data_IF_158165686095
#
_entry.id   IF_158165686095
#
_cell.length_a   1.000
_cell.length_b   1.000
_cell.length_c   1.000
_cell.angle_alpha   90.00
_cell.angle_beta   90.00
_cell.angle_gamma   90.00
#
_symmetry.space_group_name_H-M   'P 1'
#
loop_
_entity.id
_entity.type
_entity.pdbx_description
1 polymer ?
#
# COMPACT_ATOMS: atom_id res chain seq x y z
N UNK A 1 2.75 36.05 -15.95
CA UNK A 1 2.21 35.33 -16.62
C UNK A 1 2.00 34.09 -17.01
N UNK A 2 1.07 33.76 -16.11
CA UNK A 2 0.69 31.94 -16.08
C UNK A 2 -0.51 31.94 -17.11
N UNK A 3 -0.58 31.00 -18.18
CA UNK A 3 -1.47 30.65 -18.69
C UNK A 3 -2.80 29.22 -18.20
N UNK A 4 -3.62 29.33 -17.64
CA UNK A 4 -4.10 28.71 -16.85
C UNK A 4 -4.54 28.25 -18.30
N UNK A 5 -3.78 26.78 -18.01
CA UNK A 5 -4.56 25.68 -19.30
C UNK A 5 -6.25 25.17 -18.56
N UNK A 6 -7.24 25.52 -19.11
CA UNK A 6 -8.19 25.33 -18.65
C UNK A 6 -8.75 23.29 -19.48
N UNK A 7 -7.98 22.67 -18.50
CA UNK A 7 -8.59 21.27 -18.45
C UNK A 7 -10.41 20.71 -18.74
N UNK A 8 -9.59 20.79 -20.35
CA UNK A 8 -11.16 19.98 -20.83
C UNK A 8 -11.53 18.96 -20.07
N UNK A 9 -12.44 18.24 -19.82
CA UNK A 9 -12.37 17.58 -19.63
C UNK A 9 -13.09 16.37 -20.46
N UNK A 10 -13.10 15.39 -20.50
CA UNK A 10 -12.94 14.28 -22.09
C UNK A 10 -14.63 14.01 -21.65
N UNK A 11 -15.11 13.74 -22.99
CA UNK A 11 -16.94 13.28 -22.93
C UNK A 11 -17.13 12.40 -22.27
N UNK A 12 -16.05 10.98 -21.96
CA UNK A 12 -16.44 9.82 -21.03
C UNK A 12 -16.55 10.35 -19.20
N UNK A 13 -15.91 11.04 -18.92
CA UNK A 13 -15.93 11.74 -17.68
C UNK A 13 -17.06 12.30 -17.22
N UNK A 14 -17.75 12.86 -18.07
CA UNK A 14 -18.43 13.80 -17.36
C UNK A 14 -19.98 12.64 -18.23
N UNK A 15 -19.75 11.83 -18.92
CA UNK A 15 -21.13 10.83 -18.71
C UNK A 15 -21.11 9.58 -17.16
N UNK A 16 -20.18 9.51 -16.35
CA UNK A 16 -19.79 8.77 -15.57
C UNK A 16 -21.02 9.94 -14.07
N UNK A 17 -20.62 11.02 -14.44
CA UNK A 17 -21.40 11.97 -13.42
C UNK A 17 -22.32 12.18 -13.21
N UNK A 18 -22.78 11.61 -14.40
CA UNK A 18 -24.58 11.93 -15.08
C UNK A 18 -25.29 10.66 -14.95
N UNK A 19 -24.79 9.29 -14.30
CA UNK A 19 -25.66 8.50 -14.45
C UNK A 19 -26.93 8.08 -12.74
N UNK A 20 -27.90 9.37 -13.26
CA UNK A 20 -29.02 8.50 -12.39
C UNK A 20 -29.17 7.42 -13.04
N UNK A 21 -29.98 6.29 -12.27
CA UNK A 21 -30.82 5.02 -13.00
C UNK A 21 -30.87 4.62 -14.22
N UNK A 22 -29.93 4.05 -15.18
CA UNK A 22 -30.81 4.23 -16.50
C UNK A 22 -32.23 3.48 -16.75
N UNK A 23 -33.01 2.55 -15.68
CA UNK A 23 -33.78 1.63 -15.60
C UNK A 23 -35.73 2.61 -15.73
N UNK A 24 -35.21 4.18 -14.99
CA UNK A 24 -36.36 4.75 -15.01
C UNK A 24 -36.41 5.85 -15.93
N UNK A 25 -35.94 6.20 -17.42
CA UNK A 25 -35.80 7.09 -18.11
C UNK A 25 -36.09 6.77 -19.55
N UNK A 26 -36.89 5.13 -19.18
CA UNK A 26 -37.30 4.59 -20.40
C UNK A 26 -39.17 5.11 -20.71
N UNK A 27 -39.37 5.99 -21.41
CA UNK A 27 -40.77 5.73 -22.13
C UNK A 27 -41.76 6.97 -21.10
N UNK A 28 -41.07 8.03 -21.56
CA UNK A 28 -42.38 9.12 -21.50
C UNK A 28 -42.96 9.70 -22.65
N UNK A 29 -44.14 8.99 -23.29
CA UNK A 29 -45.04 9.61 -24.56
C UNK A 29 -44.90 11.37 -24.66
N UNK A 30 -44.42 11.58 -26.17
CA UNK A 30 -45.08 13.32 -26.02
C UNK A 30 -45.88 13.67 -25.40
N UNK A 31 -47.47 12.93 -25.30
CA UNK A 31 -48.45 13.06 -24.79
C UNK A 31 -48.35 13.47 -23.10
N UNK A 32 -47.57 11.96 -23.00
CA UNK A 32 -47.08 12.20 -21.11
C UNK A 32 -46.68 13.29 -20.88
N UNK A 33 -45.75 13.64 -22.08
CA UNK A 33 -44.72 15.02 -21.44
C UNK A 33 -45.51 16.25 -21.88
N UNK A 34 -47.03 16.03 -22.23
CA UNK A 34 -47.42 17.59 -22.69
C UNK A 34 -48.46 17.75 -21.41
N UNK A 35 -48.80 16.52 -21.08
CA UNK A 35 -49.91 16.38 -19.71
C UNK A 35 -48.98 16.73 -18.90
N UNK A 36 -47.90 16.20 -18.50
CA UNK A 36 -47.15 16.44 -16.97
C UNK A 36 -46.43 18.26 -16.98
N UNK A 37 -46.12 18.66 -18.49
CA UNK A 37 -45.71 20.12 -18.41
C UNK A 37 -47.28 21.07 -17.94
N UNK A 38 -48.65 20.36 -18.89
CA UNK A 38 -49.58 21.13 -18.27
C UNK A 38 -49.64 21.08 -16.96
N UNK A 39 -50.11 19.97 -16.14
CA UNK A 39 -50.08 20.00 -14.68
C UNK A 39 -48.62 20.53 -13.80
N UNK A 40 -47.71 20.33 -14.35
CA UNK A 40 -46.72 21.25 -13.59
C UNK A 40 -46.88 23.04 -14.00
N UNK A 41 -47.18 23.58 -14.98
CA UNK A 41 -47.66 24.80 -14.73
C UNK A 41 -48.62 25.36 -14.16
N UNK A 42 -50.21 24.46 -13.93
CA UNK A 42 -50.75 24.67 -12.81
C UNK A 42 -50.48 24.63 -11.86
N UNK A 43 -49.82 24.07 -11.05
CA UNK A 43 -48.82 23.97 -10.22
C UNK A 43 -48.08 24.91 -9.62
N UNK A 44 -47.33 25.67 -10.68
CA UNK A 44 -46.35 26.42 -10.77
C UNK A 44 -47.76 27.83 -10.28
N UNK A 45 -48.25 27.75 -11.28
CA UNK A 45 -49.64 28.73 -10.71
C UNK A 45 -49.90 29.18 -9.57
N UNK A 46 -49.98 27.79 -8.79
CA UNK A 46 -50.19 27.77 -7.47
C UNK A 46 -49.17 28.26 -6.51
N UNK A 47 -47.94 28.44 -6.66
CA UNK A 47 -46.91 28.75 -6.23
C UNK A 47 -46.47 30.03 -6.32
N UNK A 48 -47.16 30.74 -7.60
CA UNK A 48 -46.98 32.10 -7.96
C UNK A 48 -48.10 32.59 -6.97
N UNK A 49 -49.64 32.73 -7.04
CA UNK A 49 -50.30 32.76 -6.05
C UNK A 49 -50.00 32.87 -4.13
N UNK A 50 -49.01 32.14 -3.45
CA UNK A 50 -48.68 32.23 -2.64
C UNK A 50 -46.91 33.03 -2.33
N UNK A 51 -46.57 33.45 -3.48
CA UNK A 51 -45.54 34.08 -3.55
C UNK A 51 -45.84 35.72 -3.33
N UNK A 52 -44.66 36.39 -2.66
CA UNK A 52 -45.26 37.97 -2.50
C UNK A 52 -44.97 38.94 -3.72
N UNK A 53 -45.97 39.68 -4.09
CA UNK A 53 -45.73 40.21 -5.22
C UNK A 53 -44.65 41.15 -4.92
N UNK A 54 -43.74 41.91 -5.92
CA UNK A 54 -42.36 42.70 -5.66
C UNK A 54 -43.10 43.68 -6.66
N UNK A 55 -42.16 44.92 -6.33
CA UNK A 55 -42.31 45.99 -7.30
C UNK A 55 -41.20 46.44 -7.99
N UNK A 56 -41.42 46.31 -9.47
CA UNK A 56 -40.37 46.75 -10.74
C UNK A 56 -39.72 48.08 -10.03
N UNK A 57 -38.46 48.27 -10.70
CA UNK A 57 -38.01 49.15 -11.02
C UNK A 57 -39.24 50.67 -11.33
N UNK A 58 -39.96 50.36 -12.15
CA UNK A 58 -40.83 51.68 -12.70
C UNK A 58 -41.84 51.49 -11.73
N UNK A 59 -42.28 50.90 -10.37
CA UNK A 59 -43.31 50.92 -9.66
C UNK A 59 -44.63 49.78 -9.54
N UNK A 60 -44.40 48.92 -11.26
CA UNK A 60 -45.47 48.10 -11.07
C UNK A 60 -45.67 46.89 -10.27
N UNK A 61 -46.07 46.09 -9.49
CA UNK A 61 -46.58 45.40 -8.82
C UNK A 61 -46.17 44.05 -9.87
N UNK A 62 -45.51 43.09 -9.78
CA UNK A 62 -45.30 41.90 -10.48
C UNK A 62 -45.47 40.67 -9.68
N UNK A 63 -46.32 39.75 -9.93
CA UNK A 63 -46.21 38.36 -9.71
C UNK A 63 -45.10 37.45 -10.08
N UNK A 64 -44.08 36.23 -9.52
CA UNK A 64 -43.03 35.75 -10.13
C UNK A 64 -43.24 35.11 -11.27
N UNK A 65 -44.58 34.52 -11.38
CA UNK A 65 -44.71 33.86 -12.49
C UNK A 65 -44.41 34.21 -13.53
N UNK A 66 -45.07 35.90 -13.96
CA UNK A 66 -45.03 36.89 -14.93
C UNK A 66 -43.98 37.23 -15.46
N UNK A 67 -43.12 36.54 -14.99
CA UNK A 67 -41.71 36.71 -15.45
C UNK A 67 -40.93 36.15 -16.55
N UNK A 68 -41.50 34.79 -17.29
CA UNK A 68 -41.42 34.47 -17.90
C UNK A 68 -40.89 35.54 -19.50
N UNK A 69 -39.61 36.28 -19.48
CA UNK A 69 -39.28 36.46 -20.90
C UNK A 69 -39.81 36.39 -22.37
N UNK A 70 -40.78 37.54 -22.51
CA UNK A 70 -41.09 36.90 -24.07
C UNK A 70 -40.29 36.91 -25.39
N UNK A 71 -39.20 37.46 -25.40
CA UNK A 71 -38.10 37.51 -26.03
C UNK A 71 -37.27 35.85 -25.60
N UNK A 72 -37.63 35.20 -25.10
CA UNK A 72 -37.48 33.36 -25.08
C UNK A 72 -38.25 32.63 -25.64
N UNK A 73 -39.48 32.89 -26.22
CA UNK A 73 -40.43 32.65 -26.22
C UNK A 73 -40.11 31.50 -27.56
N UNK A 74 -39.17 31.59 -28.68
CA UNK A 74 -38.69 31.36 -29.64
C UNK A 74 -37.54 29.76 -29.22
N UNK A 75 -37.09 29.93 -28.38
CA UNK A 75 -36.00 29.47 -27.71
C UNK A 75 -37.03 28.25 -26.56
N UNK A 76 -38.11 28.25 -26.08
CA UNK A 76 -38.93 27.66 -25.46
C UNK A 76 -39.57 26.70 -26.08
N UNK A 77 -40.36 27.24 -27.40
CA UNK A 77 -40.70 26.58 -28.51
C UNK A 77 -40.12 25.82 -29.13
N UNK A 78 -38.53 26.18 -29.39
CA UNK A 78 -37.12 24.94 -29.83
C UNK A 78 -37.47 23.61 -28.71
N UNK A 79 -37.07 24.27 -27.88
CA UNK A 79 -37.05 23.13 -26.81
C UNK A 79 -38.50 22.06 -26.29
N UNK A 80 -39.41 22.35 -26.76
CA UNK A 80 -40.11 21.92 -26.84
C UNK A 80 -40.77 21.13 -27.73
N UNK A 81 -40.08 21.49 -29.23
CA UNK A 81 -40.47 21.00 -30.66
C UNK A 81 -39.39 19.54 -31.02
N UNK A 82 -38.13 20.16 -30.74
CA UNK A 82 -37.03 20.03 -31.43
C UNK A 82 -35.99 18.16 -30.95
N UNK A 83 -36.05 17.56 -31.79
CA UNK A 83 -35.60 16.09 -31.27
C UNK A 83 -34.12 16.16 -30.47
N UNK A 84 -33.65 17.17 -30.80
CA UNK A 84 -32.28 16.91 -30.18
C UNK A 84 -32.60 17.12 -28.49
N UNK A 85 -33.45 17.99 -28.02
CA UNK A 85 -33.97 18.22 -26.88
C UNK A 85 -34.49 17.29 -25.75
N UNK A 86 -34.62 15.98 -26.65
CA UNK A 86 -35.57 14.68 -26.19
C UNK A 86 -34.66 14.12 -24.56
N UNK A 87 -33.91 14.09 -24.27
CA UNK A 87 -33.23 13.68 -23.52
C UNK A 87 -33.25 15.10 -21.85
N UNK A 88 -33.04 16.08 -22.98
CA UNK A 88 -33.48 17.03 -22.06
C UNK A 88 -34.78 17.33 -21.39
N UNK A 89 -35.84 17.26 -22.09
CA UNK A 89 -36.90 17.37 -21.74
C UNK A 89 -37.35 16.05 -20.97
N UNK A 90 -37.01 14.63 -21.40
CA UNK A 90 -37.38 13.55 -20.18
C UNK A 90 -36.51 14.14 -18.44
N UNK A 91 -35.53 14.48 -18.58
CA UNK A 91 -34.54 14.90 -16.96
C UNK A 91 -35.31 15.91 -16.51
N UNK A 92 -36.11 16.97 -17.16
CA UNK A 92 -36.52 17.95 -16.79
C UNK A 92 -38.29 17.56 -15.86
N UNK A 93 -39.00 16.55 -17.09
CA UNK A 93 -40.05 15.78 -16.10
C UNK A 93 -40.21 15.10 -14.78
N UNK A 94 -38.60 14.47 -14.91
CA UNK A 94 -38.29 14.02 -13.88
C UNK A 94 -38.36 14.63 -12.68
N UNK A 95 -37.29 15.83 -13.10
CA UNK A 95 -37.21 17.26 -12.04
C UNK A 95 -38.35 17.85 -11.83
N UNK A 96 -39.20 18.06 -12.46
CA UNK A 96 -40.74 19.11 -12.25
C UNK A 96 -41.28 17.97 -11.41
N UNK A 97 -41.69 16.73 -11.95
CA UNK A 97 -42.43 15.52 -10.51
C UNK A 97 -42.07 15.70 -9.46
N UNK A 98 -41.02 16.22 -9.10
CA UNK A 98 -40.70 16.25 -7.58
C UNK A 98 -41.37 17.51 -7.02
N UNK A 99 -41.08 18.64 -7.74
CA UNK A 99 -41.41 19.95 -7.39
C UNK A 99 -42.97 19.86 -7.58
N UNK A 100 -43.71 19.46 -8.35
CA UNK A 100 -45.01 19.16 -8.53
C UNK A 100 -45.86 18.31 -7.19
N UNK A 101 -45.16 17.61 -6.80
CA UNK A 101 -45.49 16.13 -5.37
C UNK A 101 -45.31 17.61 -4.47
N UNK A 102 -44.15 18.39 -4.20
CA UNK A 102 -44.09 18.93 -2.79
C UNK A 102 -45.52 20.44 -3.36
N UNK A 103 -45.20 21.07 -4.31
CA UNK A 103 -46.19 21.68 -4.30
C UNK A 103 -48.24 21.30 -4.56
N UNK A 104 -47.91 20.26 -4.73
CA UNK A 104 -49.38 19.36 -4.82
C UNK A 104 -50.03 19.10 -3.07
N UNK A 105 -49.04 19.13 -2.30
CA UNK A 105 -48.67 18.71 -0.82
C UNK A 105 -48.86 19.80 0.01
N UNK A 106 -48.73 21.25 -0.86
CA UNK A 106 -48.78 22.43 0.16
C UNK A 106 -49.04 23.30 0.13
N UNK A 107 -50.44 23.78 1.00
CA UNK A 107 -51.21 24.89 1.17
C UNK A 107 -50.57 26.02 1.33
N UNK A 108 -49.21 26.76 1.84
CA UNK A 108 -48.66 27.37 2.35
C UNK A 108 -46.83 27.36 1.90
N UNK A 109 -46.59 28.84 2.17
CA UNK A 109 -44.61 28.89 1.58
C UNK A 109 -44.14 27.94 2.87
N UNK A 110 -44.63 28.18 4.12
CA UNK A 110 -44.36 27.61 5.16
C UNK A 110 -44.08 25.89 5.36
N UNK A 111 -45.57 25.16 4.95
CA UNK A 111 -45.67 24.27 4.62
C UNK A 111 -44.82 23.46 3.48
N UNK A 112 -44.37 24.15 2.40
CA UNK A 112 -43.40 23.78 1.26
C UNK A 112 -41.95 24.04 2.10
N UNK A 113 -41.65 24.60 2.90
CA UNK A 113 -40.49 24.84 3.66
C UNK A 113 -40.31 23.90 4.55
N UNK A 114 -41.20 23.28 5.14
CA UNK A 114 -41.25 22.36 5.81
C UNK A 114 -40.80 20.88 5.31
N UNK A 115 -41.76 20.23 4.01
CA UNK A 115 -41.67 19.79 4.00
C UNK A 115 -40.38 19.27 3.27
N UNK A 116 -39.65 20.67 2.31
CA UNK A 116 -38.42 20.57 1.96
C UNK A 116 -37.39 19.99 2.46
N UNK A 117 -37.18 20.80 3.84
CA UNK A 117 -36.37 20.49 4.67
C UNK A 117 -36.64 18.90 5.39
N UNK A 118 -37.85 18.48 5.68
CA UNK A 118 -37.94 17.17 6.42
C UNK A 118 -37.57 15.87 4.84
N UNK A 119 -37.76 16.73 3.53
CA UNK A 119 -37.08 15.53 2.92
C UNK A 119 -35.85 15.86 2.60
N UNK A 120 -35.17 16.75 2.42
CA UNK A 120 -33.51 17.23 2.75
C UNK A 120 -32.82 16.22 3.86
N UNK A 121 -34.22 16.30 5.04
CA UNK A 121 -33.13 15.83 5.92
C UNK A 121 -33.30 13.81 5.88
N UNK A 122 -34.25 13.31 5.08
CA UNK A 122 -34.51 12.39 4.75
C UNK A 122 -33.26 12.04 3.84
N UNK A 123 -32.73 12.64 2.90
CA UNK A 123 -32.37 12.46 1.69
C UNK A 123 -31.15 12.51 2.07
N UNK A 124 -30.35 13.31 3.56
CA UNK A 124 -29.01 13.29 4.10
C UNK A 124 -29.01 11.75 4.76
N UNK A 125 -29.83 11.38 5.33
CA UNK A 125 -30.13 10.56 5.83
C UNK A 125 -29.24 9.06 5.22
N UNK A 126 -30.26 9.10 4.16
CA UNK A 126 -29.98 7.93 3.53
C UNK A 126 -28.68 7.95 2.46
N UNK A 127 -28.42 9.22 1.69
CA UNK A 127 -26.81 9.69 1.69
C UNK A 127 -26.04 9.00 2.76
N UNK A 128 -26.08 9.49 3.94
CA UNK A 128 -25.01 9.02 4.87
C UNK A 128 -24.88 7.63 5.22
N UNK A 129 -26.31 7.10 4.89
CA UNK A 129 -26.30 5.95 5.50
C UNK A 129 -25.58 4.64 4.06
N UNK A 130 -25.51 4.98 3.02
CA UNK A 130 -25.18 4.96 1.36
C UNK A 130 -23.74 4.74 1.59
N UNK A 131 -23.26 5.93 1.85
CA UNK A 131 -21.35 6.13 2.22
C UNK A 131 -21.02 5.70 2.89
N UNK A 132 -21.43 5.09 4.77
CA UNK A 132 -21.04 4.04 4.97
C UNK A 132 -21.41 2.39 4.81
N UNK A 133 -21.98 2.42 3.94
CA UNK A 133 -22.32 1.02 3.53
C UNK A 133 -20.83 0.73 2.15
N UNK A 134 -20.84 1.70 1.68
CA UNK A 134 -19.98 2.16 -0.23
C UNK A 134 -18.67 2.00 1.28
N UNK A 135 -18.24 2.54 2.32
CA UNK A 135 -17.36 2.61 3.17
C UNK A 135 -16.64 1.42 3.42
N UNK A 136 -17.54 0.93 4.13
CA UNK A 136 -17.75 -0.52 4.57
C UNK A 136 -17.22 -1.46 3.55
N UNK A 137 -18.24 -1.47 2.54
CA UNK A 137 -17.38 -2.20 1.28
C UNK A 137 -16.23 -2.52 0.48
N UNK A 138 -15.79 -0.80 0.96
CA UNK A 138 -14.39 -0.56 -0.19
C UNK A 138 -13.60 -0.51 0.54
N UNK A 139 -13.40 -0.75 2.26
CA UNK A 139 -12.57 -0.84 3.47
C UNK A 139 -11.11 -1.49 3.06
N UNK A 140 -11.43 -2.81 2.77
CA UNK A 140 -10.25 -3.74 1.82
C UNK A 140 -9.25 -3.26 1.06
N UNK A 141 -10.21 -2.87 -0.04
CA UNK A 141 -9.57 -2.61 -1.16
C UNK A 141 -8.86 -1.43 -1.12
N UNK A 142 -9.63 -0.04 -0.27
CA UNK A 142 -8.59 0.54 0.55
C UNK A 142 -7.00 0.59 1.14
N UNK A 143 -7.64 -0.64 2.33
CA UNK A 143 -6.14 -0.53 2.93
C UNK A 143 -5.13 -1.29 1.95
N UNK A 144 -5.63 -2.20 0.47
CA UNK A 144 -4.34 -2.46 -0.14
C UNK A 144 -4.01 -1.31 -0.93
N UNK A 145 -4.70 -0.82 -1.18
CA UNK A 145 -4.00 0.69 -2.06
C UNK A 145 -3.15 1.73 -1.26
N UNK A 146 -3.69 2.10 0.05
CA UNK A 146 -2.47 2.71 1.06
C UNK A 146 -1.23 1.71 1.50
N UNK A 147 -1.56 0.49 1.54
CA UNK A 147 -0.50 -0.19 1.58
C UNK A 147 0.86 -0.12 0.48
N UNK A 148 0.15 0.11 -0.78
CA UNK A 148 0.94 0.34 -2.28
C UNK A 148 1.30 1.45 -2.05
N UNK A 149 0.70 2.64 -1.87
CA UNK A 149 0.84 3.85 -1.49
C UNK A 149 1.69 4.34 -1.07
N UNK A 150 2.09 3.90 0.53
CA UNK A 150 3.29 3.62 1.38
C UNK A 150 4.34 3.35 0.95
N UNK A 151 4.42 1.95 -0.11
CA UNK A 151 5.56 1.15 -0.09
C UNK A 151 6.11 2.41 -1.30
N UNK A 152 5.50 3.30 -2.41
CA UNK A 152 6.25 3.88 -3.20
C UNK A 152 6.57 5.44 -2.40
N UNK A 153 5.48 6.13 -1.52
CA UNK A 153 6.34 7.11 -0.69
C UNK A 153 7.84 6.80 0.26
N UNK A 154 8.15 5.43 -0.02
CA UNK A 154 9.46 4.81 0.89
C UNK A 154 10.29 4.17 0.12
N UNK A 155 9.89 4.18 -1.26
CA UNK A 155 10.55 3.48 -2.39
C UNK A 155 10.87 4.22 -3.44
N UNK A 156 10.63 5.86 -3.44
CA UNK A 156 10.99 6.53 -4.36
C UNK A 156 11.86 7.65 -3.95
N UNK A 157 12.82 8.24 -4.75
CA UNK A 157 13.55 9.22 -3.96
C UNK A 157 13.11 10.52 -4.60
N UNK A 158 12.76 10.32 -5.76
CA UNK A 158 11.91 11.56 -6.72
C UNK A 158 10.84 11.34 -7.50
N UNK A 159 9.51 12.12 -7.24
CA UNK A 159 8.00 11.45 -7.86
C UNK A 159 8.27 10.62 -9.03
N UNK A 160 8.96 11.18 -10.21
CA UNK A 160 9.04 10.13 -11.63
C UNK A 160 10.05 9.22 -11.38
N UNK A 161 10.52 8.77 -10.04
CA UNK A 161 11.70 7.59 -10.53
C UNK A 161 10.87 5.83 -10.67
N UNK A 162 11.35 5.74 -11.35
CA UNK A 162 10.68 4.19 -12.01
C UNK A 162 11.07 2.55 -11.09
N UNK A 163 10.16 2.40 -9.86
CA UNK A 163 10.09 1.38 -9.08
C UNK A 163 9.87 0.16 -9.70
N UNK A 164 11.16 -1.08 -9.81
CA UNK A 164 11.07 -1.79 -10.22
C UNK A 164 9.93 -3.17 -8.92
N UNK A 165 8.60 -2.95 -9.59
CA UNK A 165 7.82 -3.18 -8.43
C UNK A 165 6.88 -4.50 -9.61
N UNK A 166 6.42 -5.62 -9.16
CA UNK A 166 5.29 -6.31 -9.70
C UNK A 166 4.11 -6.34 -8.32
N UNK A 167 2.69 -6.26 -8.64
CA UNK A 167 1.40 -6.61 -7.89
C UNK A 167 1.13 -7.61 -8.45
N UNK A 168 0.74 -8.38 -7.45
CA UNK A 168 -0.36 -9.84 -7.46
C UNK A 168 -1.41 -8.81 -6.90
N UNK A 169 -2.38 -8.89 -7.38
CA UNK A 169 -3.91 -8.84 -6.75
C UNK A 169 -5.09 -10.20 -6.65
N UNK A 170 -3.86 -10.36 -5.21
CA UNK A 170 -4.47 -11.47 -4.26
C UNK A 170 -4.69 -11.45 -3.08
N UNK A 171 -5.52 -11.97 -2.44
CA UNK A 171 -4.97 -11.18 -0.49
C UNK A 171 -4.56 -12.23 0.10
N UNK A 172 -4.10 -11.91 1.56
CA UNK A 172 -3.82 -12.64 2.31
C UNK A 172 -4.49 -13.99 2.29
N UNK A 173 -5.33 -13.75 3.14
CA UNK A 173 -6.30 -14.73 2.66
C UNK A 173 -6.35 -15.37 1.59
N UNK A 174 -6.87 -15.35 0.42
CA UNK A 174 -6.38 -15.81 -0.72
C UNK A 174 -5.61 -16.65 -0.98
N UNK A 175 -4.02 -16.33 -0.60
CA UNK A 175 -3.03 -16.54 -0.03
C UNK A 175 -3.25 -18.19 0.60
N UNK A 176 -3.39 -18.13 1.65
CA UNK A 176 -3.48 -19.11 3.15
C UNK A 176 -4.47 -20.19 2.86
N UNK A 177 -5.77 -19.53 2.16
CA UNK A 177 -6.37 -20.86 2.05
C UNK A 177 -6.22 -21.65 1.71
N UNK A 178 -6.78 -23.18 2.63
CA UNK A 178 -6.05 -24.48 2.75
C UNK A 178 -6.84 -25.45 1.98
N UNK A 179 -8.52 -24.86 1.77
CA UNK A 179 -8.99 -25.21 0.45
C UNK A 179 -8.82 -25.14 -1.07
N UNK A 180 -8.27 -23.98 -1.09
CA UNK A 180 -7.77 -23.35 -2.25
C UNK A 180 -6.36 -22.88 -2.16
N UNK A 181 -5.54 -23.85 -2.77
CA UNK A 181 -4.07 -23.67 -2.75
C UNK A 181 -3.19 -22.98 -4.16
N UNK A 182 -4.31 -23.53 -5.30
CA UNK A 182 -3.81 -22.44 -6.60
C UNK A 182 -3.10 -21.54 -6.81
N UNK A 183 -3.78 -20.27 -5.98
CA UNK A 183 -2.94 -18.99 -5.98
C UNK A 183 -1.92 -18.68 -5.64
N UNK A 184 -1.59 -19.90 -4.38
CA UNK A 184 -0.09 -19.90 -3.69
C UNK A 184 0.53 -20.84 -4.45
N UNK A 185 0.36 -21.47 -4.92
CA UNK A 185 1.10 -22.60 -6.07
C UNK A 185 1.15 -21.54 -7.54
N UNK A 186 0.78 -20.40 -7.76
CA UNK A 186 0.67 -19.97 -9.00
C UNK A 186 1.93 -19.03 -8.87
N UNK A 187 1.73 -18.56 -7.87
CA UNK A 187 2.68 -16.97 -7.52
C UNK A 187 3.95 -17.56 -6.90
N UNK A 188 4.31 -18.65 -6.29
CA UNK A 188 5.28 -19.66 -6.31
C UNK A 188 6.11 -20.07 -7.81
N UNK A 189 4.96 -20.78 -8.34
CA UNK A 189 5.79 -21.08 -9.94
C UNK A 189 6.15 -20.03 -10.45
N UNK A 190 4.79 -18.61 -10.47
CA UNK A 190 6.13 -17.25 -11.41
C UNK A 190 7.09 -16.73 -10.63
N UNK A 191 7.53 -17.00 -9.20
CA UNK A 191 8.46 -16.43 -8.92
C UNK A 191 9.83 -16.94 -8.74
N UNK A 192 9.57 -18.93 -9.11
CA UNK A 192 10.00 -19.92 -8.98
C UNK A 192 10.61 -19.88 -11.04
N UNK A 193 9.93 -19.28 -11.78
CA UNK A 193 10.39 -19.31 -13.32
C UNK A 193 11.57 -17.83 -13.47
N UNK A 194 11.28 -17.53 -12.77
CA UNK A 194 12.03 -16.06 -13.15
C UNK A 194 13.40 -16.76 -12.13
N UNK A 195 13.62 -17.41 -11.09
CA UNK A 195 14.81 -17.71 -10.78
C UNK A 195 15.53 -19.06 -11.21
N UNK A 196 14.82 -19.72 -12.22
CA UNK A 196 15.06 -20.68 -13.34
C UNK A 196 15.65 -20.42 -14.15
N UNK A 197 15.47 -19.48 -14.86
CA UNK A 197 16.03 -18.88 -15.63
C UNK A 197 17.70 -18.55 -15.28
N UNK A 198 18.34 -18.68 -17.07
CA UNK A 198 19.88 -18.29 -17.26
C UNK A 198 20.12 -17.83 -17.02
N UNK A 199 19.71 -15.98 -16.95
CA UNK A 199 19.90 -15.19 -16.34
C UNK A 199 18.67 -14.83 -15.62
N UNK A 200 19.35 -14.45 -14.30
CA UNK A 200 18.86 -14.12 -13.16
C UNK A 200 18.33 -12.60 -12.85
N UNK A 201 19.16 -11.66 -14.05
CA UNK A 201 18.72 -10.70 -13.58
C UNK A 201 17.04 -10.00 -13.11
N UNK A 202 15.83 -10.90 -13.91
CA UNK A 202 14.76 -10.63 -13.35
C UNK A 202 14.47 -10.95 -11.98
N UNK A 203 15.18 -11.97 -11.48
CA UNK A 203 14.59 -12.83 -10.19
C UNK A 203 14.56 -11.24 -9.00
N UNK A 204 13.03 -12.07 -8.24
CA UNK A 204 12.81 -11.21 -7.28
C UNK A 204 13.81 -11.36 -6.36
N UNK A 205 13.92 -10.14 -5.31
CA UNK A 205 15.05 -10.18 -4.13
C UNK A 205 13.96 -10.16 -2.94
N UNK A 206 12.69 -9.63 -2.89
CA UNK A 206 11.65 -9.46 -1.85
C UNK A 206 10.34 -10.21 -2.84
N UNK A 207 9.69 -10.57 -1.64
CA UNK A 207 7.95 -10.59 -1.61
C UNK A 207 7.18 -10.33 -0.81
N UNK A 208 5.97 -9.30 -0.79
CA UNK A 208 5.96 -8.09 0.37
C UNK A 208 4.62 -8.48 0.27
N UNK A 209 4.04 -8.80 1.49
CA UNK A 209 2.35 -10.12 1.60
C UNK A 209 2.21 -8.55 2.67
N UNK A 210 1.23 -7.52 2.72
CA UNK A 210 0.81 -6.54 3.47
C UNK A 210 -0.18 -7.63 4.53
N UNK A 211 0.06 -7.78 5.92
CA UNK A 211 -0.96 -8.60 6.58
C UNK A 211 -0.87 -9.16 7.18
N UNK A 212 -1.54 -9.88 8.15
CA UNK A 212 -0.98 -11.39 8.53
C UNK A 212 -1.35 -12.44 7.57
N UNK A 213 -0.96 -13.29 8.43
CA UNK A 213 -0.89 -14.91 7.44
C UNK A 213 -1.89 -15.32 8.04
N UNK A 214 -2.18 -15.31 9.19
CA UNK A 214 -3.67 -16.28 9.91
C UNK A 214 -2.27 -17.08 10.96
N UNK A 215 -1.63 -17.70 11.04
CA UNK A 215 -0.86 -18.76 11.52
C UNK A 215 0.37 -18.98 11.12
N UNK A 216 1.16 -19.36 12.07
CA UNK A 216 2.70 -19.60 12.38
C UNK A 216 2.87 -20.70 11.07
N UNK A 217 2.05 -21.87 11.31
CA UNK A 217 2.39 -22.19 9.89
C UNK A 217 2.37 -22.00 8.58
N UNK A 218 1.38 -21.11 8.33
CA UNK A 218 1.44 -20.34 7.22
C UNK A 218 2.34 -19.84 6.65
N UNK A 219 3.02 -18.75 7.46
CA UNK A 219 4.23 -18.06 7.44
C UNK A 219 5.37 -18.75 7.57
N UNK A 220 5.47 -19.92 7.57
CA UNK A 220 6.58 -21.05 7.68
C UNK A 220 6.77 -21.76 6.24
N UNK A 221 5.43 -21.85 5.60
CA UNK A 221 5.15 -22.48 4.45
C UNK A 221 5.68 -21.58 3.26
N UNK A 222 5.35 -20.04 3.26
CA UNK A 222 5.73 -19.35 2.57
C UNK A 222 7.22 -18.96 2.69
N UNK A 223 8.16 -19.15 3.62
CA UNK A 223 9.52 -19.32 3.77
C UNK A 223 9.89 -20.43 3.40
N UNK A 224 9.46 -21.42 3.52
CA UNK A 224 9.78 -22.71 3.52
C UNK A 224 9.63 -23.14 1.53
N UNK A 225 8.43 -23.05 1.01
CA UNK A 225 8.04 -23.02 -0.26
C UNK A 225 8.09 -22.01 -1.13
N UNK A 226 8.58 -20.47 -0.73
CA UNK A 226 8.98 -19.16 -2.03
C UNK A 226 10.40 -18.71 -1.67
N UNK A 227 10.20 -18.71 -0.32
CA UNK A 227 11.54 -17.87 0.32
C UNK A 227 13.14 -18.21 -0.20
N UNK A 228 12.89 -19.60 0.37
CA UNK A 228 14.50 -20.28 1.12
C UNK A 228 14.71 -20.83 -0.80
N UNK A 229 13.84 -21.64 -1.41
CA UNK A 229 14.15 -22.21 -2.89
C UNK A 229 14.82 -20.81 -3.87
N UNK A 230 14.04 -20.04 -3.89
CA UNK A 230 14.03 -19.18 -4.42
C UNK A 230 14.87 -17.54 -4.42
N UNK A 231 15.53 -17.89 -3.46
CA UNK A 231 16.42 -16.58 -2.49
C UNK A 231 15.62 -15.48 -2.34
N UNK A 232 14.37 -15.57 -2.34
CA UNK A 232 13.48 -13.99 -2.28
C UNK A 232 13.20 -13.87 -0.64
N UNK A 233 13.42 -12.86 0.01
CA UNK A 233 13.66 -12.49 1.62
C UNK A 233 11.50 -12.02 1.76
N UNK A 234 10.94 -12.52 2.42
CA UNK A 234 9.06 -12.31 2.59
C UNK A 234 9.21 -11.47 3.81
N UNK A 235 8.19 -10.27 3.41
CA UNK A 235 8.18 -9.65 4.52
C UNK A 235 6.50 -9.65 4.80
N UNK A 236 5.74 -9.38 5.67
CA UNK A 236 4.51 -10.23 6.49
C UNK A 236 4.84 -9.02 7.96
N UNK A 237 3.56 -9.51 8.55
CA UNK A 237 3.22 -8.22 9.69
C UNK A 237 2.06 -9.45 10.51
N UNK A 238 2.39 -8.72 11.81
CA UNK A 238 1.32 -9.39 12.76
C UNK A 238 -0.10 -8.92 12.67
N UNK A 239 -1.45 -8.86 13.56
CA UNK A 239 -2.22 -8.71 13.19
C UNK A 239 -2.35 -7.19 13.64
N UNK A 240 -3.87 -6.24 13.44
CA UNK A 240 -3.71 -4.82 13.91
C UNK A 240 -4.05 -5.25 15.23
N UNK A 241 -3.23 -5.38 16.21
CA UNK A 241 -3.57 -4.75 17.41
C UNK A 241 -3.54 -3.39 17.85
N UNK A 242 -4.47 -3.12 19.35
CA UNK A 242 -4.24 -1.86 19.68
C UNK A 242 -3.46 -1.41 20.96
N UNK A 243 -3.09 -2.50 21.34
CA UNK A 243 -1.90 -2.28 22.57
C UNK A 243 -0.55 -3.29 22.28
N UNK A 244 0.04 -2.70 23.29
CA UNK A 244 1.73 -3.32 23.37
C UNK A 244 1.22 -4.65 24.34
N UNK A 245 0.47 -4.75 25.10
CA UNK A 245 -0.16 -6.12 25.76
C UNK A 245 -0.77 -7.02 24.93
N UNK A 246 -1.99 -6.74 23.81
CA UNK A 246 -2.01 -8.18 22.91
C UNK A 246 -1.38 -8.37 22.24
N UNK A 247 0.12 -7.85 21.26
CA UNK A 247 1.35 -8.01 20.32
C UNK A 247 2.20 -9.44 21.67
N UNK A 248 2.31 -8.71 22.85
CA UNK A 248 3.19 -9.85 23.92
C UNK A 248 1.97 -11.18 24.33
N UNK A 249 1.24 -10.77 24.71
CA UNK A 249 -0.50 -12.07 24.39
C UNK A 249 0.33 -12.94 23.81
N UNK A 250 -0.19 -12.44 22.42
CA UNK A 250 0.11 -13.16 21.15
C UNK A 250 1.23 -13.95 20.92
N UNK A 251 2.60 -13.32 21.41
CA UNK A 251 3.89 -13.45 21.19
C UNK A 251 4.14 -14.76 22.12
N UNK A 252 3.30 -14.54 23.59
CA UNK A 252 3.87 -15.48 24.55
C UNK A 252 2.67 -16.91 24.52
N UNK A 253 1.80 -16.90 23.48
CA UNK A 253 0.72 -18.62 23.24
C UNK A 253 1.30 -19.08 22.68
N UNK A 254 1.19 -20.48 22.97
CA UNK A 254 1.94 -21.92 22.79
C UNK A 254 1.80 -21.84 21.34
N UNK A 255 0.61 -21.36 20.47
CA UNK A 255 0.54 -21.45 18.94
C UNK A 255 1.73 -21.05 18.34
N UNK A 256 2.50 -19.66 19.09
CA UNK A 256 3.64 -18.70 18.48
C UNK A 256 4.62 -19.36 19.03
N UNK A 257 5.18 -20.34 19.94
CA UNK A 257 6.15 -20.83 20.77
C UNK A 257 7.57 -21.40 19.38
N UNK A 258 6.56 -21.41 18.39
CA UNK A 258 8.08 -21.95 16.79
C UNK A 258 7.91 -20.61 16.12
N UNK A 259 7.12 -19.33 16.32
CA UNK A 259 7.74 -18.33 15.20
C UNK A 259 8.90 -18.26 15.23
N UNK A 260 9.86 -18.41 15.75
CA UNK A 260 11.43 -18.00 16.07
C UNK A 260 11.78 -19.09 15.95
N UNK A 261 13.14 -20.03 15.01
CA UNK A 261 13.83 -21.42 14.78
C UNK A 261 15.13 -21.44 14.24
N UNK A 262 15.44 -22.62 13.99
CA UNK A 262 16.79 -23.04 13.64
C UNK A 262 16.59 -23.31 12.01
N UNK A 263 15.39 -23.70 11.54
CA UNK A 263 15.29 -23.84 10.17
C UNK A 263 15.38 -23.04 9.22
N UNK A 264 16.63 -23.43 8.02
CA UNK A 264 16.98 -22.42 7.31
C UNK A 264 15.77 -21.70 6.28
N UNK A 265 14.66 -21.96 6.40
CA UNK A 265 14.12 -21.23 5.49
C UNK A 265 13.41 -20.09 6.73
N UNK A 266 13.60 -19.64 7.95
CA UNK A 266 13.38 -18.67 8.46
C UNK A 266 13.86 -17.92 8.67
N UNK A 267 15.53 -17.72 8.13
CA UNK A 267 16.17 -17.22 7.78
C UNK A 267 15.58 -16.03 6.78
N UNK A 268 14.69 -16.53 5.58
CA UNK A 268 13.89 -15.36 4.78
C UNK A 268 12.58 -14.89 5.16
N UNK A 269 12.08 -14.78 6.07
CA UNK A 269 10.97 -14.51 6.70
C UNK A 269 11.41 -13.23 7.71
N UNK A 270 10.76 -12.09 7.72
CA UNK A 270 10.94 -11.07 8.27
C UNK A 270 9.30 -10.49 9.01
N UNK A 271 8.81 -10.62 10.11
CA UNK A 271 7.33 -10.22 10.63
C UNK A 271 7.88 -9.00 11.20
N UNK A 272 6.73 -7.86 10.94
CA UNK A 272 6.72 -6.48 11.45
C UNK A 272 5.39 -6.16 12.12
N UNK A 273 5.69 -5.26 13.29
CA UNK A 273 4.57 -5.22 13.76
C UNK A 273 4.27 -3.65 14.15
N UNK A 274 2.81 -3.38 15.09
CA UNK A 274 2.80 -1.81 14.84
C UNK A 274 1.92 -1.49 13.77
N UNK A 275 0.69 -1.21 13.48
CA UNK A 275 0.40 -0.72 12.14
C UNK A 275 0.08 0.90 11.97
N UNK A 276 0.29 1.72 11.09
CA UNK A 276 0.70 2.89 10.37
C UNK A 276 -0.82 3.70 9.90
N UNK A 277 -1.16 4.54 10.63
CA UNK A 277 -2.29 5.20 10.46
C UNK A 277 -2.36 5.74 8.78
N UNK A 278 -3.31 5.12 7.92
CA UNK A 278 -3.61 5.26 6.55
C UNK A 278 -4.08 6.83 5.96
N UNK A 279 -5.60 6.77 7.18
CA UNK A 279 -6.02 8.22 7.23
C UNK A 279 -7.25 8.07 8.56
N UNK A 280 -7.61 9.02 9.13
CA UNK A 280 -7.97 9.77 10.45
C UNK A 280 -9.88 9.00 9.68
N UNK A 281 -10.22 8.88 10.84
CA UNK A 281 -11.72 8.66 10.63
C UNK A 281 -12.78 9.51 10.17
N UNK A 282 -13.59 9.72 9.16
CA UNK A 282 -14.36 11.01 8.76
C UNK A 282 -16.25 10.49 9.29
N UNK A 283 -16.73 11.66 8.44
CA UNK A 283 -18.44 11.73 8.91
C UNK A 283 -19.17 10.36 8.31
N UNK A 284 -18.53 9.24 7.74
CA UNK A 284 -19.21 8.42 7.31
C UNK A 284 -18.60 6.83 8.01
N UNK A 285 -17.68 7.15 8.77
CA UNK A 285 -16.47 6.06 9.14
C UNK A 285 -16.03 6.36 10.79
N UNK A 286 -16.46 5.64 11.76
CA UNK A 286 -15.92 6.13 13.16
C UNK A 286 -14.60 5.55 13.35
N UNK A 287 -13.91 5.05 12.71
CA UNK A 287 -12.73 4.58 13.25
C UNK A 287 -11.97 5.14 11.94
N UNK A 288 -10.53 4.81 12.64
CA UNK A 288 -9.49 5.38 11.89
C UNK A 288 -8.82 4.17 11.21
N UNK A 289 -8.18 4.69 9.76
CA UNK A 289 -7.68 3.60 8.94
C UNK A 289 -6.29 3.16 9.11
N UNK A 290 -6.21 1.89 9.53
CA UNK A 290 -4.60 1.34 9.55
C UNK A 290 -4.27 0.44 8.69
N UNK A 291 -2.85 0.95 7.93
CA UNK A 291 -2.31 -0.22 7.22
C UNK A 291 -0.99 -0.55 7.64
N UNK A 292 -0.72 -2.35 7.27
CA UNK A 292 0.38 -2.91 7.61
C UNK A 292 1.89 -2.18 7.11
N UNK A 293 2.67 -2.38 8.35
CA UNK A 293 3.91 -1.59 8.18
C UNK A 293 5.00 -2.35 7.12
N UNK A 294 4.63 -3.58 6.67
CA UNK A 294 5.86 -4.65 5.91
C UNK A 294 5.74 -3.73 4.97
N UNK A 295 4.60 -3.09 4.05
CA UNK A 295 4.54 -2.58 2.59
C UNK A 295 5.87 -1.35 2.42
N UNK A 296 5.58 -0.64 3.35
CA UNK A 296 6.70 0.84 4.05
C UNK A 296 7.77 0.43 4.35
N UNK A 297 8.58 -0.26 4.68
CA UNK A 297 9.50 -0.91 5.18
C UNK A 297 10.16 -1.32 3.66
N UNK A 298 9.35 -2.63 3.47
CA UNK A 298 9.98 -2.61 2.11
C UNK A 298 10.02 -1.81 0.97
N UNK A 299 9.72 -0.56 0.65
CA UNK A 299 9.46 0.52 0.11
C UNK A 299 10.79 1.26 0.64
N UNK A 300 11.35 1.43 1.95
CA UNK A 300 12.11 1.91 2.57
C UNK A 300 13.56 1.20 2.08
N UNK A 301 13.63 -0.12 2.28
CA UNK A 301 14.48 -1.15 2.23
C UNK A 301 15.04 -1.15 0.48
N UNK A 302 14.22 -0.77 -0.52
CA UNK A 302 14.05 -0.69 -1.83
C UNK A 302 15.13 0.99 -1.92
N UNK A 303 14.43 1.90 -1.28
CA UNK A 303 15.68 2.95 -1.28
C UNK A 303 16.79 2.42 -0.83
N UNK A 304 17.01 2.39 0.21
CA UNK A 304 18.22 1.70 0.99
C UNK A 304 19.44 0.78 0.28
N UNK A 305 18.67 -0.24 -0.65
CA UNK A 305 19.72 -0.87 -1.42
C UNK A 305 20.18 0.06 -2.28
N UNK A 306 19.55 0.96 -2.95
CA UNK A 306 20.01 2.33 -4.44
C UNK A 306 20.86 3.12 -3.48
N UNK A 307 20.43 3.64 -2.58
CA UNK A 307 21.06 4.72 -1.85
C UNK A 307 22.52 4.50 -1.05
N UNK A 308 22.17 3.70 0.24
CA UNK A 308 23.39 2.60 0.82
C UNK A 308 24.08 1.78 0.90
N UNK A 309 23.15 0.73 -0.09
CA UNK A 309 23.35 -0.54 -0.22
C UNK A 309 22.84 -1.80 0.88
N UNK A 310 22.56 -2.29 0.46
CA UNK A 310 21.87 -3.59 1.20
C UNK A 310 21.97 -4.29 2.66
N UNK A 311 23.62 -4.03 2.66
CA UNK A 311 24.40 -4.25 4.05
C UNK A 311 23.72 -3.56 5.23
N UNK A 312 23.51 -1.93 4.75
CA UNK A 312 22.59 -1.41 5.59
C UNK A 312 21.30 -1.84 5.88
N UNK A 313 20.94 -2.11 7.35
CA UNK A 313 19.24 -2.37 7.61
C UNK A 313 18.69 -1.29 7.17
N UNK A 314 17.48 -1.09 7.03
CA UNK A 314 16.56 0.20 7.32
C UNK A 314 16.13 0.25 8.45
N UNK A 315 17.02 0.22 9.77
CA UNK A 315 16.18 0.28 10.84
C UNK A 315 16.86 1.44 11.80
N UNK A 316 16.39 1.41 12.63
CA UNK A 316 16.59 2.81 13.76
C UNK A 316 16.61 4.17 13.40
N UNK A 317 16.55 4.84 14.32
CA UNK A 317 16.35 6.69 13.86
C UNK A 317 17.02 7.19 12.67
N UNK A 318 18.26 6.33 12.34
CA UNK A 318 18.65 7.12 11.16
C UNK A 318 18.42 6.13 9.82
N UNK A 319 18.36 5.41 9.95
CA UNK A 319 17.72 4.84 8.47
C UNK A 319 16.20 4.14 8.42
N UNK A 320 15.71 4.02 9.64
CA UNK A 320 14.29 3.50 9.81
C UNK A 320 13.36 4.20 9.58
N UNK A 321 13.63 5.86 9.49
CA UNK A 321 12.14 6.90 9.30
C UNK A 321 11.38 6.65 8.02
N UNK A 322 10.02 6.23 8.47
CA UNK A 322 9.17 5.94 7.09
C UNK A 322 8.52 7.30 7.07
N UNK A 323 8.33 7.19 5.68
CA UNK A 323 7.84 8.41 5.09
C UNK A 323 6.43 8.37 5.22
N UNK A 324 5.57 9.78 4.87
CA UNK A 324 4.36 9.69 5.64
C UNK A 324 3.97 8.68 6.17
N UNK A 325 4.44 8.63 7.34
CA UNK A 325 3.68 7.94 8.44
C UNK A 325 3.89 8.65 9.84
N UNK A 326 2.74 9.33 10.33
CA UNK A 326 2.68 10.13 11.72
C UNK A 326 2.76 9.36 12.82
N UNK A 327 1.56 8.17 12.66
CA UNK A 327 1.10 7.96 13.66
C UNK A 327 1.03 6.40 13.74
N UNK A 328 1.21 5.58 14.92
CA UNK A 328 1.40 4.40 15.04
C UNK A 328 -0.07 3.94 16.29
N UNK A 329 -0.14 2.45 15.60
CA UNK A 329 -1.38 1.96 16.31
C UNK A 329 -1.76 1.89 18.05
N UNK A 330 -0.54 1.68 18.11
CA UNK A 330 0.12 1.92 19.40
C UNK A 330 1.46 2.46 19.71
N UNK A 331 1.48 3.38 21.38
CA UNK A 331 2.83 3.56 21.83
C UNK A 331 3.82 2.34 22.17
N UNK A 332 4.95 2.57 21.54
CA UNK A 332 5.91 1.41 22.28
C UNK A 332 7.08 1.92 22.58
N UNK A 333 7.65 1.86 23.93
CA UNK A 333 8.45 2.61 24.48
C UNK A 333 10.36 1.88 23.88
N UNK A 334 11.49 2.24 24.35
CA UNK A 334 12.39 1.02 24.06
C UNK A 334 12.35 -0.34 24.84
N UNK A 335 11.87 -0.51 26.17
CA UNK A 335 12.16 -1.53 26.93
C UNK A 335 10.92 -2.48 25.64
N UNK A 336 9.95 -1.95 25.33
CA UNK A 336 8.68 -2.61 24.79
C UNK A 336 9.16 -3.05 23.66
N UNK A 337 9.49 -2.19 22.18
CA UNK A 337 10.68 -2.20 21.17
C UNK A 337 11.34 -3.71 21.65
N UNK A 338 12.38 -3.98 22.32
CA UNK A 338 13.29 -4.91 22.34
C UNK A 338 12.17 -6.29 22.61
N UNK A 339 11.34 -5.97 23.84
CA UNK A 339 10.74 -7.59 23.95
C UNK A 339 10.11 -7.88 22.61
N UNK A 340 9.83 -7.09 22.29
CA UNK A 340 8.97 -7.42 20.46
C UNK A 340 10.08 -8.19 19.85
N UNK A 341 11.21 -7.68 19.74
CA UNK A 341 12.51 -8.19 19.05
C UNK A 341 12.73 -9.26 19.32
N UNK A 342 12.98 -9.37 20.75
CA UNK A 342 13.41 -10.94 21.00
C UNK A 342 12.43 -11.77 20.94
N UNK A 343 11.36 -11.69 20.33
CA UNK A 343 10.62 -12.54 19.38
C UNK A 343 10.71 -12.75 18.23
N UNK A 344 11.81 -12.21 17.52
CA UNK A 344 11.78 -11.80 16.03
C UNK A 344 11.24 -11.35 15.28
N UNK A 345 10.25 -10.51 15.92
CA UNK A 345 9.73 -9.46 15.65
C UNK A 345 10.03 -7.91 15.25
N UNK A 346 9.94 -7.52 14.31
CA UNK A 346 10.16 -5.78 14.12
C UNK A 346 9.16 -5.10 14.63
N UNK A 347 9.48 -3.94 15.25
CA UNK A 347 8.32 -3.25 15.97
C UNK A 347 9.05 -1.35 15.13
N UNK A 348 7.62 -1.19 14.85
CA UNK A 348 7.63 -0.07 14.62
C UNK A 348 7.40 0.72 15.49
N UNK A 349 7.97 2.52 15.90
CA UNK A 349 7.63 2.53 17.54
C UNK A 349 8.08 4.48 16.78
N UNK A 350 7.14 5.02 17.76
CA UNK A 350 6.94 6.99 17.72
C UNK A 350 8.20 7.68 18.12
N UNK A 351 9.00 8.29 17.25
CA UNK A 351 9.91 9.49 17.47
C UNK A 351 9.84 10.06 16.69
N UNK A 352 9.99 11.36 17.22
CA UNK A 352 9.52 12.91 17.44
C UNK A 352 8.53 13.03 16.24
N UNK A 353 7.41 12.36 15.96
CA UNK A 353 6.10 12.78 15.56
C UNK A 353 6.21 11.99 13.90
N UNK A 354 7.26 10.71 14.06
CA UNK A 354 7.62 10.26 12.74
C UNK A 354 7.78 8.54 13.19
N UNK A 355 7.36 7.69 12.08
CA UNK A 355 7.02 6.34 12.60
C UNK A 355 8.26 5.55 12.07
N UNK A 356 9.38 4.78 12.82
CA UNK A 356 10.45 4.51 12.70
C UNK A 356 10.72 2.82 12.61
N UNK A 357 11.23 2.04 12.40
CA UNK A 357 10.99 0.29 11.84
C UNK A 357 12.98 0.37 12.69
N UNK A 358 11.90 -0.38 13.79
CA UNK A 358 12.94 -0.78 15.18
C UNK A 358 13.46 -1.82 15.39
N UNK A 359 13.50 -2.43 13.96
CA UNK A 359 14.35 -4.09 14.11
C UNK A 359 14.22 -4.39 12.72
N UNK A 360 15.30 -5.44 12.83
CA UNK A 360 16.29 -5.93 11.24
C UNK A 360 16.47 -7.44 11.40
N UNK A 361 15.55 -8.26 12.31
CA UNK A 361 15.64 -9.49 12.95
C UNK A 361 14.70 -10.31 11.31
N UNK A 362 15.28 -11.40 11.64
CA UNK A 362 14.72 -12.67 10.80
C UNK A 362 13.91 -13.64 11.58
N UNK A 363 13.11 -14.34 11.39
CA UNK A 363 12.45 -15.64 12.23
C UNK A 363 13.78 -16.21 12.26
N UNK A 364 14.94 -16.26 12.36
CA UNK A 364 16.18 -17.11 12.54
C UNK A 364 16.66 -17.16 13.39
N UNK A 365 16.81 -17.89 14.47
CA UNK A 365 17.27 -17.82 15.68
C UNK A 365 18.93 -17.53 16.33
N UNK A 366 19.49 -18.38 15.08
CA UNK A 366 21.05 -18.24 15.11
C UNK A 366 21.68 -17.36 14.41
N UNK A 367 22.82 -16.81 15.15
CA UNK A 367 23.64 -15.57 14.85
C UNK A 367 24.35 -15.54 13.25
N UNK A 368 24.38 -14.19 12.86
CA UNK A 368 24.79 -14.37 11.49
C UNK A 368 23.25 -14.10 10.40
N UNK A 369 22.66 -15.04 10.34
CA UNK A 369 21.33 -14.75 9.75
C UNK A 369 19.86 -14.39 10.14
N UNK A 370 20.38 -13.96 11.48
CA UNK A 370 18.87 -13.54 12.11
C UNK A 370 18.65 -11.87 12.17
N UNK A 371 19.57 -11.21 11.07
CA UNK A 371 19.40 -9.84 10.36
C UNK A 371 19.18 -9.92 9.38
N UNK A 372 17.83 -9.78 8.30
CA UNK A 372 17.56 -9.46 6.88
C UNK A 372 19.03 -8.42 6.39
N UNK A 373 19.55 -8.06 6.56
CA UNK A 373 20.58 -7.17 5.66
C UNK A 373 21.71 -8.26 5.11
N UNK A 374 21.95 -8.74 5.73
CA UNK A 374 23.00 -9.58 5.94
C UNK A 374 22.96 -11.00 5.21
N UNK A 375 21.89 -11.58 5.70
CA UNK A 375 20.57 -12.20 4.45
C UNK A 375 20.61 -12.23 3.12
N UNK A 376 20.63 -10.85 2.90
CA UNK A 376 19.92 -10.23 1.68
C UNK A 376 21.27 -10.05 0.91
N UNK A 377 22.43 -9.56 1.61
CA UNK A 377 23.65 -9.14 1.07
C UNK A 377 24.39 -11.11 0.37
N UNK A 378 24.30 -12.12 1.50
CA UNK A 378 24.58 -13.54 1.10
C UNK A 378 23.86 -14.08 -0.58
N UNK A 379 22.47 -13.61 -0.48
CA UNK A 379 21.78 -14.07 -1.55
C UNK A 379 22.14 -12.99 -2.88
N UNK A 380 22.54 -11.85 -2.68
CA UNK A 380 23.05 -10.87 -3.69
C UNK A 380 24.74 -11.16 -4.19
N UNK A 381 24.99 -11.67 -3.19
CA UNK A 381 26.21 -12.33 -4.02
C UNK A 381 26.08 -13.50 -4.91
N UNK A 382 25.39 -14.21 -3.80
CA UNK A 382 25.02 -15.92 -4.60
C UNK A 382 23.99 -15.98 -6.08
N UNK A 383 23.69 -14.96 -5.95
CA UNK A 383 22.64 -14.94 -7.47
C UNK A 383 23.72 -14.28 -8.44
N UNK A 384 24.73 -12.93 -8.22
CA UNK A 384 25.74 -12.51 -9.19
C UNK A 384 25.99 -13.76 -9.51
N UNK A 385 27.00 -14.49 -8.64
CA UNK A 385 28.01 -15.32 -9.04
C UNK A 385 27.15 -16.69 -9.48
N UNK A 386 25.86 -17.31 -9.45
CA UNK A 386 25.25 -18.30 -10.42
C UNK A 386 24.74 -17.76 -11.95
N UNK A 387 24.57 -15.80 -11.99
CA UNK A 387 25.05 -15.66 -13.12
C UNK A 387 25.39 -15.83 -14.25
N UNK A 388 27.24 -15.43 -13.55
CA UNK A 388 28.13 -15.47 -14.06
C UNK A 388 28.45 -17.27 -14.42
N UNK A 389 28.29 -17.65 -13.03
CA UNK A 389 29.06 -19.22 -13.69
C UNK A 389 28.06 -20.04 -14.61
N UNK A 390 26.36 -19.55 -14.58
CA UNK A 390 25.91 -19.93 -15.83
C UNK A 390 26.82 -19.63 -17.49
N UNK A 391 26.88 -18.76 -17.27
CA UNK A 391 27.37 -17.96 -18.78
C UNK A 391 28.91 -18.77 -18.84
N UNK A 392 29.67 -19.23 -17.95
CA UNK A 392 30.85 -20.07 -18.45
C UNK A 392 30.56 -22.17 -18.18
N UNK A 393 29.32 -22.15 -18.52
CA UNK A 393 28.91 -23.39 -18.78
C UNK A 393 29.75 -23.98 -20.13
N UNK A 394 29.69 -25.15 -20.38
CA UNK A 394 30.75 -26.21 -21.05
C UNK A 394 32.18 -25.39 -22.22
N UNK A 395 32.57 -24.52 -20.98
CA UNK A 395 33.99 -24.01 -21.14
C UNK A 395 34.79 -25.75 -20.48
N UNK A 396 35.76 -25.87 -22.01
CA UNK A 396 36.81 -26.72 -21.34
C UNK A 396 37.37 -26.27 -20.02
N UNK A 397 37.66 -27.11 -19.03
CA UNK A 397 38.07 -27.49 -17.46
C UNK A 397 39.83 -27.23 -18.01
N UNK A 398 40.70 -26.51 -18.02
CA UNK A 398 42.03 -26.28 -18.11
C UNK A 398 42.72 -25.29 -16.85
N UNK A 399 43.48 -25.29 -16.48
CA UNK A 399 43.99 -24.33 -15.98
C UNK A 399 44.01 -22.89 -16.09
N UNK A 400 44.11 -22.30 -17.56
CA UNK A 400 43.99 -21.39 -17.85
C UNK A 400 42.41 -20.67 -17.83
N UNK A 401 41.49 -22.02 -18.03
CA UNK A 401 40.21 -21.40 -17.75
C UNK A 401 39.95 -21.06 -15.91
N UNK A 402 40.53 -22.66 -15.08
CA UNK A 402 40.19 -21.88 -13.81
C UNK A 402 40.93 -20.31 -13.31
N UNK A 403 42.22 -20.09 -13.47
CA UNK A 403 42.88 -18.54 -13.25
C UNK A 403 42.14 -17.65 -13.63
N UNK A 404 41.66 -17.83 -14.56
CA UNK A 404 40.59 -16.64 -15.77
C UNK A 404 39.28 -16.42 -14.71
N UNK A 405 38.52 -17.28 -14.63
CA UNK A 405 37.32 -17.66 -13.50
C UNK A 405 37.53 -16.97 -12.06
N UNK A 406 39.01 -17.17 -11.62
CA UNK A 406 39.35 -16.81 -10.16
C UNK A 406 39.58 -15.33 -10.29
N UNK A 407 40.09 -14.49 -11.66
CA UNK A 407 40.42 -13.11 -11.34
C UNK A 407 38.95 -12.39 -11.93
N UNK A 408 38.38 -13.03 -12.54
CA UNK A 408 36.73 -12.74 -13.01
C UNK A 408 35.93 -12.29 -11.36
N UNK A 409 35.63 -13.78 -10.68
CA UNK A 409 35.15 -13.27 -9.46
C UNK A 409 36.05 -12.18 -8.40
N UNK A 410 37.38 -12.49 -8.35
CA UNK A 410 38.17 -11.44 -7.74
C UNK A 410 37.90 -10.00 -7.78
N UNK A 411 38.13 -9.94 -9.11
CA UNK A 411 37.73 -8.59 -9.26
C UNK A 411 36.24 -8.02 -9.22
N UNK A 412 34.97 -8.57 -9.54
CA UNK A 412 34.00 -8.80 -8.87
C UNK A 412 33.55 -8.56 -7.10
N UNK A 413 34.23 -9.52 -6.93
CA UNK A 413 34.03 -9.69 -4.94
C UNK A 413 35.13 -8.15 -4.64
N UNK A 414 36.24 -8.04 -5.03
CA UNK A 414 37.09 -6.98 -4.91
C UNK A 414 36.39 -5.19 -4.79
N UNK A 415 35.34 -5.75 -5.93
CA UNK A 415 34.58 -4.44 -5.90
C UNK A 415 33.29 -3.87 -5.07
N UNK A 416 33.27 -4.84 -4.37
CA UNK A 416 32.10 -4.82 -3.81
C UNK A 416 32.60 -4.92 -1.97
N UNK A 417 34.08 -5.25 -1.94
CA UNK A 417 34.85 -5.36 -0.44
C UNK A 417 35.69 -4.22 0.07
N UNK A 418 35.57 -4.31 1.42
CA UNK A 418 36.15 -3.19 2.15
C UNK A 418 35.94 -1.47 1.81
N UNK A 419 36.37 -0.19 2.68
CA UNK A 419 35.94 0.76 2.51
C UNK A 419 34.14 0.72 2.89
N UNK A 420 33.89 1.68 2.03
CA UNK A 420 32.22 1.87 2.68
C UNK A 420 31.40 0.44 1.42
N UNK A 421 31.71 -0.50 1.17
CA UNK A 421 31.47 -1.43 0.12
C UNK A 421 30.49 -1.89 1.13
N UNK A 422 29.89 -3.31 0.47
CA UNK A 422 28.95 -4.16 1.38
C UNK A 422 29.35 -5.24 2.12
N UNK A 423 30.73 -5.87 1.84
CA UNK A 423 31.04 -6.50 2.62
C UNK A 423 32.86 -6.11 3.09
N UNK A 424 32.94 -7.11 4.41
CA UNK A 424 33.93 -6.41 5.08
C UNK A 424 35.32 -7.25 4.12
N UNK A 425 35.47 -8.45 4.11
CA UNK A 425 36.33 -9.51 3.72
C UNK A 425 35.78 -10.49 3.21
N UNK A 426 36.62 -11.15 2.32
CA UNK A 426 35.98 -12.26 1.55
C UNK A 426 36.83 -13.94 1.41
N UNK A 427 36.62 -14.82 1.22
CA UNK A 427 37.59 -15.46 0.48
C UNK A 427 37.08 -16.55 -0.26
N UNK A 428 37.78 -16.51 -1.61
CA UNK A 428 37.54 -17.52 -2.99
C UNK A 428 38.30 -19.09 -3.02
N UNK A 429 37.87 -19.96 -2.98
CA UNK A 429 38.55 -21.35 -3.74
C UNK A 429 37.80 -21.88 -4.37
N UNK A 430 38.42 -22.10 -5.60
CA UNK A 430 37.78 -23.03 -7.11
C UNK A 430 38.97 -23.76 -7.08
N UNK A 431 38.37 -25.06 -7.19
CA UNK A 431 38.83 -26.48 -7.38
C UNK A 431 38.09 -27.06 -8.71
N UNK A 432 39.11 -27.88 -8.81
CA UNK A 432 38.88 -28.66 -10.19
C UNK A 432 40.13 -29.93 -9.93
N UNK A 433 39.94 -31.23 -9.26
CA UNK A 433 40.82 -32.29 -9.10
C UNK A 433 40.35 -33.09 -10.73
N UNK A 434 41.40 -34.30 -10.93
CA UNK A 434 41.35 -34.59 -12.25
C UNK A 434 40.31 -35.60 -12.24
N UNK A 435 39.01 -35.79 -11.08
CA UNK A 435 37.99 -36.99 -10.89
C UNK A 435 37.09 -36.01 -10.76
N UNK A 436 37.04 -34.75 -10.58
CA UNK A 436 35.56 -33.57 -11.02
C UNK A 436 36.10 -33.15 -12.05
N UNK A 437 37.19 -33.33 -12.99
CA UNK A 437 37.26 -32.92 -14.29
C UNK A 437 36.58 -33.83 -15.08
N UNK A 438 37.08 -35.07 -14.96
CA UNK A 438 35.99 -36.23 -15.22
C UNK A 438 34.62 -36.15 -15.35
N UNK A 439 34.12 -35.69 -14.12
CA UNK A 439 32.38 -35.66 -14.24
C UNK A 439 32.22 -34.04 -14.38
N UNK A 440 33.02 -33.37 -15.09
CA UNK A 440 32.91 -32.15 -15.78
C UNK A 440 32.36 -30.91 -14.44
N UNK A 441 32.50 -31.00 -13.40
CA UNK A 441 32.94 -30.21 -12.44
C UNK A 441 33.77 -29.43 -11.72
N UNK A 442 33.55 -28.52 -11.20
CA UNK A 442 34.25 -27.44 -10.45
C UNK A 442 33.44 -27.13 -9.16
N UNK A 443 34.39 -26.88 -8.42
CA UNK A 443 33.59 -26.11 -6.70
C UNK A 443 34.31 -24.88 -6.60
N UNK A 444 33.49 -24.19 -6.32
CA UNK A 444 33.84 -22.84 -6.38
C UNK A 444 33.07 -22.46 -4.73
N UNK A 445 34.04 -22.36 -3.85
CA UNK A 445 33.41 -21.65 -2.56
C UNK A 445 33.92 -20.53 -1.93
N UNK A 446 32.88 -19.69 -1.91
CA UNK A 446 32.72 -18.11 -1.59
C UNK A 446 32.42 -18.15 -0.07
N UNK A 447 33.44 -18.28 0.81
CA UNK A 447 33.12 -17.38 2.20
C UNK A 447 33.06 -15.43 2.32
N UNK A 448 32.14 -15.55 2.93
CA UNK A 448 31.86 -13.89 3.13
C UNK A 448 32.23 -13.74 4.63
N UNK A 449 32.74 -12.46 4.67
CA UNK A 449 32.26 -11.71 5.79
C UNK A 449 31.80 -10.47 5.89
N UNK A 450 30.53 -10.68 6.00
CA UNK A 450 29.67 -9.11 5.97
C UNK A 450 29.87 -8.15 6.92
N UNK A 451 29.03 -6.90 7.12
CA UNK A 451 29.58 -5.91 7.89
C UNK A 451 28.33 -6.38 9.00
N UNK A 452 28.01 -5.99 10.11
CA UNK A 452 27.43 -6.27 11.40
C UNK A 452 26.67 -5.16 11.60
N UNK A 453 25.77 -5.00 11.71
CA UNK A 453 25.29 -3.55 12.09
C UNK A 453 25.04 -3.70 13.89
N UNK A 454 25.88 -2.24 14.41
CA UNK A 454 25.69 -2.39 15.80
C UNK A 454 23.71 -2.30 16.04
N UNK A 455 23.43 -2.92 17.32
CA UNK A 455 22.58 -3.04 17.92
C UNK A 455 22.66 -2.51 19.37
N UNK A 456 23.38 -2.62 20.16
CA UNK A 456 23.74 -2.17 21.53
C UNK A 456 25.10 -1.60 21.27
N UNK A 457 24.65 -0.79 22.62
CA UNK A 457 26.35 0.43 22.74
C UNK A 457 26.02 -0.09 24.46
N UNK A 458 27.51 -0.56 24.48
CA UNK A 458 27.80 -0.60 26.51
C UNK A 458 28.88 0.84 26.41
N UNK A 459 28.02 1.54 27.19
CA UNK A 459 28.97 3.06 27.74
C UNK A 459 29.39 2.87 29.06
N UNK A 460 31.14 2.88 28.95
CA UNK A 460 31.60 2.98 30.08
C UNK A 460 32.40 4.46 30.79
N UNK A 461 31.87 4.63 31.96
CA UNK A 461 32.55 5.69 32.28
C UNK A 461 33.62 5.82 32.99
N UNK A 462 34.45 6.55 33.04
CA UNK A 462 35.96 6.24 33.66
C UNK A 462 36.02 7.73 34.22
N UNK A 463 36.30 7.88 35.37
CA UNK A 463 36.67 9.01 35.92
C UNK A 463 38.60 9.15 35.93
N UNK A 464 38.74 10.04 35.17
CA UNK A 464 40.15 10.83 35.26
C UNK A 464 40.24 11.28 36.62
N UNK A 465 41.07 10.42 37.52
CA UNK A 465 42.25 11.22 38.38
C UNK A 465 43.34 10.73 38.30
N UNK A 466 44.25 11.92 38.85
CA UNK A 466 46.08 11.79 38.29
C UNK A 466 46.28 10.88 39.47
N UNK A 467 45.71 10.20 40.41
CA UNK A 467 46.67 9.41 40.83
C UNK A 467 46.28 7.96 41.04
N UNK A 468 44.49 7.66 40.44
CA UNK A 468 44.29 6.38 40.34
C UNK A 468 42.95 6.12 39.44
N UNK A 469 42.95 5.32 38.35
CA UNK A 469 41.82 4.93 37.77
C UNK A 469 40.48 4.60 38.36
N UNK A 470 39.67 5.31 38.37
CA UNK A 470 38.58 4.06 39.24
C UNK A 470 37.25 3.85 38.11
N UNK A 471 37.26 2.52 37.70
CA UNK A 471 35.91 2.40 37.10
C UNK A 471 35.06 2.06 37.46
N UNK A 472 33.74 3.54 36.97
CA UNK A 472 32.48 3.29 37.52
C UNK A 472 31.63 2.39 36.59
N UNK A 473 31.30 1.20 36.97
CA UNK A 473 30.53 0.80 36.32
C UNK A 473 28.90 0.87 36.44
N UNK A 474 28.42 1.68 35.79
CA UNK A 474 26.63 1.97 35.87
C UNK A 474 26.15 0.62 35.09
N UNK A 475 24.94 -0.50 35.71
CA UNK A 475 24.64 -1.33 35.56
C UNK A 475 22.94 -1.42 34.72
#
# INVERSE_FOLDING_TARGET
MADEEKREMKPQEAEAMAAAPKEAVEKVSDEEFASIMGDAFADFSKLANLLPSFKTADGDLVRGVEWLDPKKDFQRKDFLSKPDFAKQRKLLVHRLKIWMDFLSRSGSLDDIRKNLNEEAAKLETNLEKNMRKVHKASREMETTYRAVDKFFANAQQEPDEKVNAYFANISAEELTNPNDKEKFENLTKAIAELYREWSIKECFAMCVVPGYLGSVENIDTFGRQLGFPNKVHILTDLPNFEKFEEVMDMLEDPSYANLMGIDNYKQYVSVFANYLMARNANQYEDEDMWTPPSAAVAGKMYQGDTIVGMQQPMAGFKYGKISDAKYLRFKANQPDASKINEKGVNPLVSFEGTAVAMGAATLFSKETFNVYSIRRTYDYVYKTMRNYLNKQTFTVIDQKFIDAMRKDIDKFMKAITGGDNILQDYNVVIFADDEMRRRQEIDVKVSLNPKYPARTFNIEFVAWNQDNQTNVKDK
#
